data_IF_579549761138
#
_entry.id   IF_579549761138
#
_cell.length_a   1.000
_cell.length_b   1.000
_cell.length_c   1.000
_cell.angle_alpha   90.00
_cell.angle_beta   90.00
_cell.angle_gamma   90.00
#
_symmetry.space_group_name_H-M   'P 1'
#
loop_
_entity.id
_entity.type
_entity.pdbx_description
1 polymer ?
#
# COMPACT_ATOMS: atom_id res chain seq x y z
N UNK A 1 -7.18 4.04 0.07
CA UNK A 1 -7.78 3.21 -0.58
C UNK A 1 -6.49 3.13 -1.58
N UNK A 2 -6.39 1.93 -1.59
CA UNK A 2 -4.99 1.47 -3.30
C UNK A 2 -5.76 1.55 -4.49
N UNK A 3 -5.25 2.06 -5.25
CA UNK A 3 -5.31 2.09 -6.79
C UNK A 3 -5.05 1.44 -7.25
N UNK A 4 -5.52 1.24 -8.33
CA UNK A 4 -4.76 -0.15 -9.77
C UNK A 4 -3.50 0.00 -9.37
N UNK A 5 -2.87 -0.02 -10.07
CA UNK A 5 -1.39 0.54 -10.17
C UNK A 5 -0.52 0.17 -9.18
N UNK A 6 -1.19 0.52 -7.73
CA UNK A 6 -0.64 0.44 -6.32
C UNK A 6 -0.61 -1.30 -6.16
N UNK A 7 -2.38 -1.52 -6.44
CA UNK A 7 -2.53 -3.70 -6.27
C UNK A 7 -1.20 -4.22 -6.98
N UNK A 8 -1.53 -3.60 -8.07
CA UNK A 8 0.07 -4.20 -9.46
C UNK A 8 1.15 -4.59 -8.88
N UNK A 9 1.69 -3.04 -8.19
CA UNK A 9 3.26 -3.58 -7.77
C UNK A 9 3.36 -4.68 -6.40
N UNK A 10 1.79 -4.11 -5.47
CA UNK A 10 2.17 -4.91 -4.24
C UNK A 10 1.95 -7.08 -4.81
N UNK A 11 1.14 -6.57 -5.66
CA UNK A 11 0.86 -8.22 -5.87
C UNK A 11 2.20 -8.64 -6.83
N UNK A 12 2.89 -7.90 -7.51
CA UNK A 12 4.64 -7.96 -8.13
C UNK A 12 5.54 -8.53 -7.35
N UNK A 13 5.44 -7.31 -6.14
CA UNK A 13 6.59 -7.26 -5.31
C UNK A 13 6.17 -8.88 -4.38
N UNK A 14 5.08 -8.87 -3.91
CA UNK A 14 4.29 -10.49 -3.27
C UNK A 14 4.72 -11.98 -3.92
N UNK A 15 4.46 -11.65 -5.08
CA UNK A 15 5.31 -13.08 -6.26
C UNK A 15 6.55 -12.94 -6.37
N UNK A 16 7.65 -11.77 -6.04
CA UNK A 16 8.72 -12.00 -5.91
C UNK A 16 9.27 -12.11 -4.91
N UNK A 17 8.42 -12.86 -3.67
CA UNK A 17 8.95 -12.69 -2.28
C UNK A 17 8.81 -11.57 -1.52
N UNK A 18 9.11 -10.58 -1.78
CA UNK A 18 8.53 -9.18 -0.80
C UNK A 18 7.31 -9.25 -0.01
N UNK A 19 7.38 -9.25 1.48
CA UNK A 19 6.68 -9.23 1.97
C UNK A 19 6.38 -8.40 3.39
N UNK A 20 5.32 -7.62 4.08
CA UNK A 20 5.69 -7.10 5.20
C UNK A 20 6.65 -5.52 5.29
N UNK A 21 8.06 -5.75 5.71
CA UNK A 21 8.91 -4.60 5.34
C UNK A 21 9.29 -4.75 4.18
N UNK A 22 10.06 -3.93 3.11
CA UNK A 22 10.68 -3.83 2.15
C UNK A 22 11.67 -2.83 2.06
N UNK A 23 12.97 -2.65 1.34
CA UNK A 23 13.91 -1.69 1.86
C UNK A 23 13.64 -0.98 -0.03
N UNK A 24 14.40 0.04 0.08
CA UNK A 24 14.53 0.93 -1.07
C UNK A 24 15.69 0.26 -2.45
N UNK A 25 16.44 -1.06 -2.15
CA UNK A 25 17.01 -1.50 -2.62
C UNK A 25 16.40 -2.84 -3.19
N UNK A 26 15.21 -3.33 -2.72
CA UNK A 26 14.55 -4.52 -2.98
C UNK A 26 13.71 -3.63 -4.14
N UNK A 27 12.83 -2.26 -3.79
CA UNK A 27 12.03 -1.80 -4.75
C UNK A 27 13.40 -1.31 -6.05
N UNK A 28 13.76 -1.01 -6.03
CA UNK A 28 14.88 -1.00 -7.11
C UNK A 28 15.41 -2.11 -7.70
N UNK A 29 15.62 -3.23 -7.19
CA UNK A 29 15.51 -4.58 -7.63
C UNK A 29 14.82 -5.40 -8.37
N UNK A 30 13.69 -5.20 -7.94
CA UNK A 30 11.97 -5.42 -7.92
C UNK A 30 11.97 -4.57 -9.42
N UNK A 31 12.18 -3.64 -9.60
CA UNK A 31 12.10 -2.64 -10.97
C UNK A 31 12.98 -2.86 -11.95
N UNK A 32 14.24 -3.61 -11.08
CA UNK A 32 15.01 -3.95 -12.42
C UNK A 32 14.81 -5.55 -12.79
N UNK A 33 14.24 -6.23 -12.13
CA UNK A 33 13.78 -7.61 -12.59
C UNK A 33 12.46 -7.49 -13.65
N UNK A 34 11.69 -6.75 -13.05
CA UNK A 34 9.91 -6.74 -13.94
C UNK A 34 9.76 -5.67 -14.49
N UNK A 35 10.16 -4.79 -14.54
CA UNK A 35 9.79 -3.48 -14.81
C UNK A 35 9.44 -2.90 -14.64
N UNK A 36 8.40 -2.79 -12.85
CA UNK A 36 7.51 -2.31 -12.47
C UNK A 36 8.62 -0.95 -12.27
N UNK A 37 7.87 -0.08 -12.23
CA UNK A 37 7.80 1.51 -12.07
C UNK A 37 7.99 1.63 -10.14
N UNK A 38 8.93 2.35 -9.52
CA UNK A 38 9.05 2.58 -8.35
C UNK A 38 7.74 3.38 -7.92
N UNK A 39 7.38 2.90 -6.74
CA UNK A 39 6.12 2.84 -5.94
C UNK A 39 6.60 4.55 -4.89
N UNK A 40 6.17 5.70 -6.04
CA UNK A 40 6.40 7.29 -5.18
C UNK A 40 5.28 7.04 -3.76
N UNK A 41 3.29 6.45 -3.88
CA UNK A 41 3.15 6.33 -2.97
C UNK A 41 3.71 5.73 -1.87
N UNK A 42 4.18 4.40 -1.64
CA UNK A 42 4.72 4.01 -0.87
C UNK A 42 5.98 4.65 -0.08
N UNK A 43 6.82 5.11 -1.15
CA UNK A 43 8.02 5.60 -0.40
C UNK A 43 8.04 7.60 -0.06
N UNK A 44 7.19 7.99 -0.10
CA UNK A 44 7.17 9.49 0.48
C UNK A 44 5.80 9.33 1.14
N UNK A 45 4.97 8.70 1.62
CA UNK A 45 4.09 8.71 2.19
C UNK A 45 4.37 8.44 3.47
N UNK A 46 4.29 9.15 4.42
CA UNK A 46 4.24 8.57 6.10
C UNK A 46 3.81 7.25 6.75
N UNK A 47 2.65 7.15 6.13
CA UNK A 47 2.23 5.98 6.97
C UNK A 47 2.74 4.57 6.27
N UNK A 48 3.67 4.65 5.11
CA UNK A 48 4.13 3.32 4.62
C UNK A 48 5.80 3.34 5.54
N UNK A 49 5.92 4.13 5.77
CA UNK A 49 7.52 4.41 6.66
C UNK A 49 8.09 3.74 7.72
N UNK A 50 8.33 2.88 7.56
CA UNK A 50 8.94 1.95 8.83
C UNK A 50 10.56 2.85 9.30
N UNK A 51 11.12 2.75 8.89
CA UNK A 51 12.62 3.25 8.72
C UNK A 51 13.38 4.38 7.67
N UNK A 52 14.68 4.21 8.27
CA UNK A 52 15.16 4.95 6.96
C UNK A 52 15.61 4.11 5.54
N UNK A 53 14.54 4.15 4.58
CA UNK A 53 14.86 3.54 3.34
C UNK A 53 14.14 2.58 3.56
N UNK A 54 13.18 2.30 4.50
CA UNK A 54 12.50 0.84 4.93
C UNK A 54 10.97 1.23 4.74
N UNK A 55 10.09 0.25 4.26
CA UNK A 55 9.16 0.77 4.23
C UNK A 55 7.93 -0.54 4.12
N UNK A 56 6.84 -0.12 4.97
CA UNK A 56 5.44 -1.03 5.20
C UNK A 56 4.82 -1.93 3.94
N UNK A 57 5.26 -2.65 3.11
CA UNK A 57 4.36 -3.19 1.92
C UNK A 57 3.00 -4.08 2.39
N UNK A 58 1.83 -3.29 1.82
CA UNK A 58 0.73 -3.86 2.53
C UNK A 58 0.81 -5.13 1.74
N UNK A 59 -0.09 -5.99 2.57
CA UNK A 59 -0.51 -7.53 2.17
C UNK A 59 -1.53 -7.20 0.98
N UNK A 60 -1.89 -8.60 0.26
CA UNK A 60 -2.61 -8.80 -0.65
C UNK A 60 -4.21 -8.70 -0.17
N UNK A 61 -4.30 -9.30 1.08
CA UNK A 61 -5.58 -9.26 2.07
C UNK A 61 -6.13 -8.19 2.40
N UNK A 62 -5.20 -6.67 3.03
CA UNK A 62 -5.46 -5.59 2.82
C UNK A 62 -5.60 -4.85 1.78
N UNK A 63 -5.36 -4.90 0.55
CA UNK A 63 -4.89 -4.46 -0.70
C UNK A 63 -6.89 -4.91 -1.11
N UNK A 64 -7.42 -5.64 -1.13
CA UNK A 64 -8.51 -5.87 -0.96
C UNK A 64 -10.18 -5.94 -0.32
N UNK A 65 -9.35 -5.88 1.25
CA UNK A 65 -10.34 -5.66 2.49
C UNK A 65 -10.78 -4.36 2.12
N UNK A 66 -10.03 -3.26 1.85
CA UNK A 66 -10.43 -1.93 2.22
C UNK A 66 -11.17 -1.21 0.96
N UNK A 67 -11.98 -2.29 0.32
CA UNK A 67 -12.84 -2.03 -1.02
C UNK A 67 -14.28 -1.65 0.07
N UNK A 68 -14.66 -2.22 1.15
CA UNK A 68 -16.13 -2.30 1.77
C UNK A 68 -16.13 -1.26 2.90
N UNK A 69 -14.79 -0.89 3.28
CA UNK A 69 -15.21 0.41 4.79
C UNK A 69 -15.22 1.98 4.47
N UNK A 70 -15.63 2.11 3.46
CA UNK A 70 -15.86 3.86 2.89
C UNK A 70 -17.09 3.99 2.58
N UNK A 71 -18.41 3.14 2.78
CA UNK A 71 -19.69 3.86 2.70
C UNK A 71 -19.97 3.40 3.90
N UNK A 72 -20.07 4.18 4.81
CA UNK A 72 -20.09 4.43 6.22
C UNK A 72 -20.71 5.90 6.56
N UNK A 73 -21.28 6.95 5.60
CA UNK A 73 -21.68 8.36 5.78
C UNK A 73 -22.37 8.25 7.28
N UNK A 74 -21.72 9.37 7.74
CA UNK A 74 -22.12 9.42 8.77
C UNK A 74 -23.25 9.91 8.86
N UNK A 75 -25.02 9.57 9.53
CA UNK A 75 -26.33 10.25 9.87
C UNK A 75 -25.49 11.10 11.83
N UNK A 76 -25.38 12.47 11.20
CA UNK A 76 -25.46 12.84 12.49
C UNK A 76 -26.93 13.30 13.00
N UNK A 77 -27.42 12.65 14.01
CA UNK A 77 -28.33 13.39 14.62
C UNK A 77 -28.01 13.80 15.71
N UNK A 78 -28.28 15.77 15.54
CA UNK A 78 -28.73 16.58 16.40
C UNK A 78 -29.99 16.83 17.03
N UNK A 79 -30.07 17.08 18.25
CA UNK A 79 -30.88 17.75 18.82
C UNK A 79 -31.78 16.70 20.24
N UNK A 80 -31.48 16.92 21.15
CA UNK A 80 -32.36 18.01 22.36
C UNK A 80 -33.82 17.10 22.27
N UNK A 81 -33.99 16.99 23.35
CA UNK A 81 -34.47 17.36 24.59
C UNK A 81 -34.65 16.99 26.00
#
# INVERSE_FOLDING_TARGET
>A
MLDTKQKEFVKVANENGLSGTISRTDIIDLGAKTGVKKPAWLMKDHQYRVGRGEYRLPSLEETFAQAEVSNESVETVDNID
#
